data_IF_894860037281
#
_entry.id   IF_894860037281
#
_cell.length_a   1.000
_cell.length_b   1.000
_cell.length_c   1.000
_cell.angle_alpha   90.00
_cell.angle_beta   90.00
_cell.angle_gamma   90.00
#
_symmetry.space_group_name_H-M   'P 1'
#
loop_
_entity.id
_entity.type
_entity.pdbx_description
1 polymer ?
#
# COMPACT_ATOMS: atom_id res chain seq x y z
N UNK A 1 -21.60 21.86 -35.16
CA UNK A 1 -21.45 20.26 -36.08
C UNK A 1 -21.50 19.53 -34.85
N UNK A 2 -22.37 18.17 -35.47
CA UNK A 2 -23.57 17.60 -35.06
C UNK A 2 -22.67 16.61 -33.58
N UNK A 3 -23.22 16.19 -32.66
CA UNK A 3 -23.65 15.66 -31.83
C UNK A 3 -23.83 14.13 -32.41
N UNK A 4 -23.28 13.04 -32.35
CA UNK A 4 -23.69 11.65 -32.57
C UNK A 4 -23.81 11.01 -31.21
N UNK A 5 -25.11 10.86 -31.04
CA UNK A 5 -25.80 9.72 -29.94
C UNK A 5 -26.07 8.99 -30.65
N UNK A 6 -25.39 7.69 -30.27
CA UNK A 6 -26.15 6.47 -30.77
C UNK A 6 -26.60 5.87 -29.62
N UNK A 7 -28.09 6.08 -29.60
CA UNK A 7 -28.76 5.33 -29.15
C UNK A 7 -29.45 4.32 -30.35
N UNK A 8 -29.24 2.98 -29.56
CA UNK A 8 -29.53 2.11 -29.62
C UNK A 8 -30.86 1.43 -28.80
N UNK A 9 -31.96 1.54 -28.73
CA UNK A 9 -33.18 1.07 -27.89
C UNK A 9 -33.27 -0.37 -28.64
N UNK A 10 -32.90 -1.47 -28.16
CA UNK A 10 -33.50 -2.49 -28.00
C UNK A 10 -34.01 -3.47 -26.85
N UNK A 11 -35.43 -3.09 -26.49
CA UNK A 11 -36.04 -3.72 -25.76
C UNK A 11 -36.13 -5.38 -26.10
N UNK A 12 -35.59 -6.14 -25.12
CA UNK A 12 -35.86 -7.99 -25.23
C UNK A 12 -36.37 -7.55 -23.37
N UNK A 13 -37.49 -7.62 -23.54
CA UNK A 13 -38.53 -8.80 -22.71
C UNK A 13 -37.74 -10.05 -22.22
N UNK A 14 -36.81 -10.24 -21.37
CA UNK A 14 -36.31 -11.62 -21.43
C UNK A 14 -37.09 -12.78 -20.04
N UNK A 15 -38.39 -13.24 -20.33
CA UNK A 15 -38.71 -14.02 -19.23
C UNK A 15 -37.84 -15.00 -19.37
N UNK A 16 -36.18 -15.39 -19.03
CA UNK A 16 -35.81 -16.01 -18.86
C UNK A 16 -35.80 -16.52 -17.53
N UNK A 17 -36.58 -17.92 -17.75
CA UNK A 17 -35.95 -18.50 -16.37
C UNK A 17 -34.62 -19.01 -15.78
N UNK A 18 -34.26 -18.17 -15.15
CA UNK A 18 -32.61 -18.29 -14.78
C UNK A 18 -32.70 -19.73 -14.20
N UNK A 19 -32.44 -20.30 -15.06
CA UNK A 19 -32.31 -22.17 -14.78
C UNK A 19 -30.62 -22.05 -13.74
N UNK A 20 -31.17 -22.88 -12.35
CA UNK A 20 -29.83 -22.99 -11.12
C UNK A 20 -28.87 -23.05 -11.48
N UNK A 21 -28.49 -23.40 -12.94
CA UNK A 21 -26.72 -23.72 -13.12
C UNK A 21 -26.19 -21.85 -13.27
N UNK A 22 -26.77 -21.31 -13.26
CA UNK A 22 -26.60 -19.80 -13.67
C UNK A 22 -26.18 -19.13 -12.53
N UNK A 23 -26.91 -19.91 -11.07
CA UNK A 23 -26.70 -19.53 -10.07
C UNK A 23 -25.47 -20.14 -9.57
N UNK A 24 -25.39 -21.38 -9.87
CA UNK A 24 -24.14 -21.87 -8.62
C UNK A 24 -23.04 -21.78 -9.61
N UNK A 25 -22.76 -20.97 -10.66
CA UNK A 25 -21.73 -20.64 -11.50
C UNK A 25 -21.35 -19.02 -10.94
N UNK A 26 -22.51 -18.69 -10.45
CA UNK A 26 -22.05 -16.80 -10.30
C UNK A 26 -22.05 -17.22 -8.73
N UNK A 27 -22.46 -18.17 -8.03
CA UNK A 27 -22.26 -17.91 -6.14
C UNK A 27 -20.33 -18.73 -6.33
N UNK A 28 -20.02 -19.64 -7.15
CA UNK A 28 -18.56 -20.08 -7.33
C UNK A 28 -18.03 -18.89 -7.27
N UNK A 29 -17.79 -17.75 -8.76
CA UNK A 29 -16.88 -16.83 -9.12
C UNK A 29 -17.10 -15.89 -7.88
N UNK A 30 -18.20 -15.50 -7.50
CA UNK A 30 -18.42 -14.65 -6.19
C UNK A 30 -17.62 -15.26 -4.97
N UNK A 31 -17.39 -16.30 -4.65
CA UNK A 31 -16.88 -16.63 -3.90
C UNK A 31 -15.59 -16.48 -3.84
N UNK A 32 -14.88 -17.72 -5.29
CA UNK A 32 -13.63 -16.95 -5.62
C UNK A 32 -12.65 -15.75 -5.59
N UNK A 33 -13.86 -14.91 -6.40
CA UNK A 33 -13.45 -13.88 -5.86
C UNK A 33 -13.62 -12.74 -4.16
N UNK A 34 -14.51 -13.10 -3.23
CA UNK A 34 -14.51 -13.08 -2.11
C UNK A 34 -13.12 -13.77 -1.30
N UNK A 35 -12.89 -14.94 -1.87
CA UNK A 35 -11.76 -15.86 -1.16
C UNK A 35 -10.18 -15.17 -1.83
N UNK A 36 -10.21 -14.95 -2.84
CA UNK A 36 -9.39 -13.72 -3.15
C UNK A 36 -9.05 -12.65 -3.23
N UNK A 37 -9.91 -11.74 -2.42
CA UNK A 37 -10.07 -11.05 -2.29
C UNK A 37 -9.69 -10.43 -0.74
N UNK A 38 -9.52 -11.74 0.12
CA UNK A 38 -8.92 -11.73 1.40
C UNK A 38 -7.72 -11.75 1.45
N UNK A 39 -6.93 -10.63 1.67
CA UNK A 39 -5.31 -10.86 2.02
C UNK A 39 -5.47 -11.61 3.03
N UNK A 40 -4.21 -12.04 2.72
CA UNK A 40 -3.44 -12.96 3.85
C UNK A 40 -2.55 -12.04 5.07
N UNK A 41 -1.91 -12.28 6.29
CA UNK A 41 -2.13 -11.57 6.79
C UNK A 41 0.02 -10.51 5.90
N UNK A 42 0.39 -11.81 5.36
CA UNK A 42 1.22 -11.76 5.10
C UNK A 42 1.62 -10.98 3.64
N UNK A 43 0.54 -10.90 2.85
CA UNK A 43 0.65 -9.65 1.81
C UNK A 43 -0.13 -8.24 2.18
N UNK A 44 -1.16 -8.03 3.67
CA UNK A 44 -1.39 -7.03 4.36
C UNK A 44 0.31 -6.48 4.77
N UNK A 45 1.49 -7.16 5.47
CA UNK A 45 1.92 -6.83 5.88
C UNK A 45 2.63 -6.02 4.87
N UNK A 46 3.02 -6.88 3.55
CA UNK A 46 3.58 -6.73 2.80
C UNK A 46 3.23 -5.18 1.44
N UNK A 47 2.20 -4.98 2.13
CA UNK A 47 1.31 -3.59 0.83
C UNK A 47 1.75 -2.38 2.21
N UNK A 48 1.49 -2.57 3.15
CA UNK A 48 1.77 -1.64 4.30
C UNK A 48 3.41 -1.70 4.47
N UNK A 49 4.07 -2.08 4.16
CA UNK A 49 5.43 -2.31 3.93
C UNK A 49 5.63 -0.88 2.71
N UNK A 50 5.67 -1.63 1.74
CA UNK A 50 5.25 -0.83 0.25
C UNK A 50 4.73 0.32 0.56
N UNK A 51 4.56 1.31 1.99
CA UNK A 51 3.30 2.49 1.73
C UNK A 51 2.05 2.16 1.42
N UNK A 52 1.17 1.50 1.23
CA UNK A 52 -0.08 1.70 1.20
C UNK A 52 -0.58 1.99 2.29
N UNK A 53 -2.00 2.74 2.61
CA UNK A 53 -2.48 2.95 3.37
C UNK A 53 -3.47 2.09 4.46
N UNK A 54 -3.77 1.99 5.65
CA UNK A 54 -4.45 0.63 6.25
C UNK A 54 -5.49 0.95 5.96
N UNK A 55 -6.15 2.19 5.35
CA UNK A 55 -7.65 2.33 4.99
C UNK A 55 -7.52 1.83 3.28
N UNK A 56 -6.88 2.24 2.75
CA UNK A 56 -6.83 1.43 1.07
C UNK A 56 -6.36 0.09 0.99
N UNK A 57 -5.89 -0.91 2.41
CA UNK A 57 -5.34 -2.30 1.90
C UNK A 57 -6.93 -2.51 2.54
N UNK A 58 -7.52 -2.02 3.69
CA UNK A 58 -8.65 -2.42 4.05
C UNK A 58 -10.00 -2.32 3.20
N UNK A 59 -10.17 -1.23 2.08
CA UNK A 59 -11.06 -1.39 1.21
C UNK A 59 -10.70 -2.43 0.24
N UNK A 60 -9.81 -2.98 -0.32
CA UNK A 60 -9.40 -3.71 -1.38
C UNK A 60 -9.58 -5.04 -0.69
N UNK A 61 -8.94 -5.46 0.83
CA UNK A 61 -9.00 -6.70 1.45
C UNK A 61 -10.91 -6.73 1.29
N UNK A 62 -11.75 -5.75 1.35
CA UNK A 62 -13.35 -6.06 2.03
C UNK A 62 -13.38 -6.05 3.24
N UNK A 63 -12.32 -5.70 4.01
CA UNK A 63 -12.38 -5.99 5.64
C UNK A 63 -12.36 -4.33 6.32
N UNK A 64 -12.51 -4.86 7.52
CA UNK A 64 -12.39 -3.99 8.63
C UNK A 64 -11.06 -3.24 8.59
N UNK A 65 -11.27 -1.79 8.83
CA UNK A 65 -9.75 -1.21 9.29
C UNK A 65 -9.63 -1.47 9.82
N UNK A 66 -9.62 -1.26 11.29
CA UNK A 66 -9.21 -2.17 12.69
C UNK A 66 -9.05 -3.42 12.61
N UNK A 67 -9.15 -4.78 11.52
CA UNK A 67 -8.75 -5.82 11.37
C UNK A 67 -7.54 -5.69 10.91
N UNK A 68 -7.01 -4.73 9.85
CA UNK A 68 -6.04 -4.41 9.34
C UNK A 68 -4.79 -3.97 10.35
N UNK A 69 -5.75 -2.86 11.13
CA UNK A 69 -4.86 -2.15 12.21
C UNK A 69 -4.03 -3.27 12.79
N UNK A 70 -4.74 -4.39 13.65
CA UNK A 70 -4.31 -5.35 14.26
C UNK A 70 -2.32 -5.78 13.26
N UNK A 71 -3.18 -6.04 12.29
CA UNK A 71 -1.47 -6.20 11.32
C UNK A 71 -0.15 -5.11 10.78
N UNK A 72 -0.79 -4.06 11.02
CA UNK A 72 -0.47 -2.56 11.00
C UNK A 72 0.54 -2.51 12.08
N UNK A 73 0.47 -2.34 13.08
CA UNK A 73 1.13 -2.19 13.95
C UNK A 73 2.60 -2.66 13.88
N UNK A 74 2.85 -4.26 14.11
CA UNK A 74 4.06 -4.81 13.57
C UNK A 74 4.89 -4.14 12.61
N UNK A 75 4.41 -3.92 11.80
CA UNK A 75 5.12 -3.35 10.30
C UNK A 75 6.07 -2.08 10.38
N UNK A 76 4.78 -0.91 11.15
CA UNK A 76 4.67 0.47 11.67
C UNK A 76 6.46 0.12 12.93
N UNK A 77 6.20 -0.78 13.86
CA UNK A 77 7.61 -0.77 13.96
C UNK A 77 8.98 -1.21 13.95
N UNK A 78 8.94 -2.11 12.71
CA UNK A 78 9.84 -2.61 11.92
C UNK A 78 10.23 -1.60 10.67
N UNK A 79 9.73 -0.29 10.64
CA UNK A 79 9.62 0.65 9.50
C UNK A 79 10.69 1.80 10.26
N UNK A 80 10.08 2.27 12.25
CA UNK A 80 10.76 2.96 12.87
C UNK A 80 12.02 2.29 12.60
N UNK A 81 12.76 0.67 13.11
CA UNK A 81 13.72 0.39 13.79
C UNK A 81 14.88 0.41 12.13
N UNK A 82 13.73 0.27 11.31
CA UNK A 82 14.76 0.17 10.14
C UNK A 82 15.58 2.01 9.79
N UNK A 83 14.73 2.39 10.06
CA UNK A 83 14.39 4.31 9.92
C UNK A 83 15.44 4.55 10.98
N UNK A 84 15.75 4.03 12.20
CA UNK A 84 16.85 3.78 12.89
C UNK A 84 18.11 3.54 13.14
N UNK A 85 18.22 2.62 11.95
CA UNK A 85 19.53 1.79 12.21
C UNK A 85 20.04 2.47 10.81
N UNK A 86 19.50 2.75 9.80
CA UNK A 86 19.92 3.59 8.74
C UNK A 86 20.50 4.92 9.24
N UNK A 87 20.00 5.28 9.98
CA UNK A 87 20.88 6.93 10.87
C UNK A 87 21.70 6.40 11.49
N UNK A 88 22.08 5.70 12.01
CA UNK A 88 23.33 5.25 12.86
C UNK A 88 24.55 4.73 11.78
N UNK A 89 23.81 4.22 10.77
CA UNK A 89 24.65 3.35 9.99
C UNK A 89 26.33 4.73 9.22
N UNK A 90 27.28 4.04 8.63
CA UNK A 90 28.25 4.64 8.50
C UNK A 90 28.49 4.41 7.10
N UNK A 91 28.45 5.43 6.30
CA UNK A 91 28.99 5.65 4.77
C UNK A 91 30.22 6.47 4.93
N UNK A 92 30.20 5.56 3.35
CA UNK A 92 31.66 6.06 2.68
C UNK A 92 32.02 6.61 2.31
N UNK A 93 32.80 7.41 1.77
CA UNK A 93 32.52 8.26 0.77
C UNK A 93 34.26 7.92 -0.27
N UNK A 94 33.66 8.06 -1.08
CA UNK A 94 34.61 7.50 -2.47
C UNK A 94 35.80 8.98 -2.07
N UNK A 95 37.04 8.56 -2.23
CA UNK A 95 38.12 8.94 -1.75
C UNK A 95 38.74 9.30 -0.73
N UNK A 96 37.74 9.54 0.58
CA UNK A 96 37.91 9.89 1.75
C UNK A 96 38.29 8.35 2.53
N UNK A 97 39.57 7.83 2.37
CA UNK A 97 40.16 6.46 3.28
C UNK A 97 40.11 7.06 4.73
N UNK A 98 39.20 6.49 5.52
CA UNK A 98 39.02 6.16 6.88
C UNK A 98 37.58 7.03 7.60
N UNK A 99 36.94 7.72 6.92
CA UNK A 99 35.87 8.88 7.18
C UNK A 99 34.69 7.85 7.70
N UNK A 100 34.58 7.67 8.92
CA UNK A 100 33.86 6.97 9.59
C UNK A 100 32.39 7.94 10.13
N UNK A 101 31.58 8.56 9.36
CA UNK A 101 30.53 9.62 9.43
C UNK A 101 29.12 8.54 9.36
N UNK A 102 28.07 8.87 10.20
CA UNK A 102 26.89 8.57 9.85
C UNK A 102 26.28 9.07 9.54
N UNK A 103 25.36 8.41 8.82
CA UNK A 103 24.20 8.69 7.76
C UNK A 103 23.44 9.93 8.32
N UNK A 104 23.16 10.00 9.51
CA UNK A 104 21.69 10.78 9.85
C UNK A 104 23.21 12.34 10.09
N UNK A 105 23.94 12.59 10.70
CA UNK A 105 24.71 13.48 10.68
C UNK A 105 25.09 13.82 9.15
N UNK A 106 25.21 13.18 8.35
CA UNK A 106 25.28 13.80 6.72
C UNK A 106 24.23 14.35 6.38
N UNK A 107 22.98 13.90 6.57
CA UNK A 107 21.83 14.44 6.23
C UNK A 107 21.40 15.92 6.82
N UNK A 108 21.61 15.47 8.21
CA UNK A 108 21.50 16.83 8.77
C UNK A 108 22.44 17.95 8.51
N UNK A 109 23.40 17.79 8.11
CA UNK A 109 24.84 18.60 7.96
C UNK A 109 24.00 19.06 6.46
N UNK A 110 23.61 18.10 6.01
CA UNK A 110 22.99 18.93 4.03
C UNK A 110 21.43 19.71 4.52
N UNK A 111 20.55 19.14 5.41
CA UNK A 111 19.56 19.98 5.60
C UNK A 111 19.93 21.45 6.36
N UNK A 112 20.84 21.49 7.20
CA UNK A 112 20.75 22.85 7.37
C UNK A 112 21.49 23.68 6.70
N UNK A 113 22.51 22.95 5.57
CA UNK A 113 22.59 24.02 4.58
C UNK A 113 22.18 24.45 3.60
N UNK A 114 20.52 23.74 3.84
CA UNK A 114 19.86 24.21 3.34
C UNK A 114 18.36 25.48 3.82
N UNK A 115 18.92 25.30 5.21
CA UNK A 115 18.13 26.07 6.12
C UNK A 115 17.09 25.21 6.67
N UNK A 116 16.88 23.97 6.51
CA UNK A 116 15.84 22.99 6.74
C UNK A 116 16.20 23.04 8.09
N UNK A 117 15.32 22.63 9.03
CA UNK A 117 15.17 21.93 10.41
C UNK A 117 15.31 20.54 10.55
N UNK A 118 16.29 19.64 10.78
CA UNK A 118 15.91 18.61 10.74
C UNK A 118 15.51 17.61 11.87
N UNK A 119 14.89 18.26 12.97
CA UNK A 119 13.83 18.03 13.83
C UNK A 119 12.00 18.03 13.32
N UNK A 120 12.23 18.67 11.86
CA UNK A 120 10.50 18.85 11.21
C UNK A 120 10.98 17.64 10.07
N UNK A 121 11.53 16.86 9.91
CA UNK A 121 11.76 15.30 8.89
C UNK A 121 11.70 14.30 9.83
N UNK A 122 10.61 13.79 9.41
CA UNK A 122 10.14 12.26 10.01
C UNK A 122 11.11 11.31 8.79
N UNK A 123 12.01 10.01 9.43
CA UNK A 123 12.55 9.27 8.76
C UNK A 123 11.55 8.18 9.08
N UNK A 124 11.32 7.34 7.64
CA UNK A 124 10.98 6.04 7.03
C UNK A 124 11.42 5.11 6.08
N UNK A 125 11.04 3.90 6.59
CA UNK A 125 11.89 2.95 5.64
C UNK A 125 11.24 2.29 4.40
#
# INVERSE_FOLDING_TARGET
MVHVLCSTRTSASARGVVTAGKLCENKRAVTRYLMANSLTPREIQARIRSGASVADVAAEAGTDVERIEAFAGPVMAEREHIAAVAQTATVRQRGEAGSHRRLGDLIERRLSSRGLDASEIVWDA
#
